data_IF_748805750956
#
_entry.id   IF_748805750956
#
_cell.length_a   1.000
_cell.length_b   1.000
_cell.length_c   1.000
_cell.angle_alpha   90.00
_cell.angle_beta   90.00
_cell.angle_gamma   90.00
#
_symmetry.space_group_name_H-M   'P 1'
#
loop_
_entity.id
_entity.type
_entity.pdbx_description
1 polymer ?
#
# COMPACT_ATOMS: atom_id res chain seq x y z
N UNK A 1 -4.79 -11.47 20.82
CA UNK A 1 -5.03 -9.99 20.20
C UNK A 1 -4.81 -9.43 20.92
N UNK A 2 -4.02 -8.51 21.84
CA UNK A 2 -4.25 -7.91 22.76
C UNK A 2 -4.67 -6.08 21.80
N UNK A 3 -6.10 -5.62 23.05
CA UNK A 3 -6.69 -4.66 22.71
C UNK A 3 -5.86 -3.39 22.40
N UNK A 4 -4.60 -3.19 22.68
CA UNK A 4 -3.60 -1.79 22.80
C UNK A 4 -3.20 -2.57 21.18
N UNK A 5 -2.74 -3.62 20.69
CA UNK A 5 -1.93 -4.13 19.68
C UNK A 5 -3.49 -3.39 18.26
N UNK A 6 -4.86 -4.01 18.41
CA UNK A 6 -5.45 -3.40 17.81
C UNK A 6 -5.93 -2.15 17.35
N UNK A 7 -6.00 -1.41 18.44
CA UNK A 7 -6.06 0.39 18.16
C UNK A 7 -5.14 0.77 17.63
N UNK A 8 -3.59 0.62 17.67
CA UNK A 8 -2.53 0.92 17.04
C UNK A 8 -2.18 0.36 15.64
N UNK A 9 -2.57 -1.37 15.45
CA UNK A 9 -3.09 -1.38 13.85
C UNK A 9 -3.96 -0.26 12.83
N UNK A 10 -5.34 -0.05 13.96
CA UNK A 10 -5.89 1.08 13.27
C UNK A 10 -5.23 2.17 12.93
N UNK A 11 -4.94 3.14 13.63
CA UNK A 11 -4.02 4.00 13.84
C UNK A 11 -3.51 3.98 12.68
N UNK A 12 -2.62 2.96 12.48
CA UNK A 12 -1.56 3.21 11.37
C UNK A 12 -2.07 2.98 10.15
N UNK A 13 -3.14 2.53 10.05
CA UNK A 13 -3.99 1.95 8.61
C UNK A 13 -4.81 3.18 8.53
N UNK A 14 -5.27 3.97 9.43
CA UNK A 14 -5.33 5.44 9.03
C UNK A 14 -4.87 6.24 8.67
N UNK A 15 -3.12 6.16 9.32
CA UNK A 15 -1.88 7.39 8.79
C UNK A 15 -1.86 6.63 7.58
N UNK A 16 -1.90 5.25 6.79
CA UNK A 16 -1.13 5.01 5.41
C UNK A 16 0.08 4.21 6.03
N UNK A 17 0.72 4.01 7.24
CA UNK A 17 1.82 3.80 7.44
C UNK A 17 1.90 2.38 6.60
N UNK A 18 3.22 1.72 6.49
CA UNK A 18 3.36 0.89 5.92
C UNK A 18 4.37 0.13 6.89
N UNK A 19 3.36 -1.38 7.66
CA UNK A 19 4.08 -2.19 8.80
C UNK A 19 3.41 -3.75 8.64
N UNK A 20 4.06 -4.46 9.57
CA UNK A 20 3.40 -5.79 8.91
C UNK A 20 3.10 -6.22 10.43
N UNK A 21 2.23 -7.26 11.07
CA UNK A 21 1.58 -7.89 11.85
C UNK A 21 2.35 -9.35 12.09
N UNK A 22 3.36 -9.42 13.28
CA UNK A 22 4.33 -10.35 13.22
C UNK A 22 3.57 -11.34 14.12
N UNK A 23 2.88 -12.74 13.92
CA UNK A 23 2.19 -13.77 14.98
C UNK A 23 3.25 -15.21 14.91
N UNK A 24 3.41 -15.09 16.42
CA UNK A 24 3.68 -16.46 16.93
C UNK A 24 2.68 -17.57 16.95
N UNK A 25 3.02 -18.37 16.38
CA UNK A 25 1.69 -19.43 16.01
C UNK A 25 1.92 -20.17 17.26
N UNK A 26 2.82 -20.34 17.80
CA UNK A 26 2.84 -21.47 19.10
C UNK A 26 2.20 -20.55 20.19
N UNK A 27 2.29 -19.21 20.64
CA UNK A 27 1.99 -19.14 21.66
C UNK A 27 1.08 -17.61 21.61
N UNK A 28 0.62 -17.74 20.51
CA UNK A 28 0.11 -16.40 19.46
C UNK A 28 -0.09 -15.12 20.03
N UNK A 29 1.57 -15.02 20.38
CA UNK A 29 1.88 -13.48 20.52
C UNK A 29 2.21 -12.94 19.21
N UNK A 30 2.02 -11.56 19.21
CA UNK A 30 1.91 -10.82 18.15
C UNK A 30 2.59 -9.29 18.55
N UNK A 31 3.24 -9.03 17.70
CA UNK A 31 4.27 -7.80 17.69
C UNK A 31 3.75 -6.78 16.43
N UNK A 32 3.80 -5.50 16.11
CA UNK A 32 3.76 -4.79 14.78
C UNK A 32 5.44 -4.71 14.72
N UNK A 33 6.02 -4.86 13.63
CA UNK A 33 6.65 -4.51 12.84
C UNK A 33 6.96 -3.53 11.73
N UNK A 34 7.57 -2.76 11.99
CA UNK A 34 7.99 -1.20 10.98
C UNK A 34 9.38 -1.46 10.23
N UNK A 35 9.50 -0.88 9.22
CA UNK A 35 10.93 -0.96 8.79
C UNK A 35 11.56 0.22 9.24
N UNK A 36 13.11 -0.24 9.81
CA UNK A 36 14.11 0.55 10.67
C UNK A 36 13.68 0.85 11.62
N UNK A 37 12.59 0.52 12.44
CA UNK A 37 12.56 0.49 14.15
C UNK A 37 12.52 -0.86 14.57
N UNK A 38 13.28 -1.06 15.82
CA UNK A 38 12.77 -2.04 16.61
C UNK A 38 12.12 -2.80 17.15
N UNK A 39 12.06 -4.18 16.97
CA UNK A 39 11.33 -4.62 16.82
C UNK A 39 10.98 -5.36 18.43
N UNK A 40 9.76 -6.04 18.59
CA UNK A 40 9.75 -6.47 19.99
C UNK A 40 10.61 -7.72 20.69
N UNK A 41 11.29 -8.02 21.57
CA UNK A 41 12.55 -8.53 22.27
C UNK A 41 12.51 -10.18 21.51
N UNK A 42 11.13 -10.93 21.53
CA UNK A 42 10.82 -12.28 21.56
C UNK A 42 10.72 -12.13 19.94
N UNK A 43 10.49 -11.33 19.38
CA UNK A 43 11.14 -11.70 17.88
C UNK A 43 12.23 -10.71 17.17
N UNK A 44 12.82 -10.65 17.42
CA UNK A 44 14.44 -10.07 17.14
C UNK A 44 15.20 -11.08 16.46
N UNK A 45 15.19 -12.45 16.84
CA UNK A 45 15.79 -13.20 16.42
C UNK A 45 15.32 -13.85 14.86
N UNK A 46 14.04 -13.58 14.79
CA UNK A 46 13.47 -13.61 13.37
C UNK A 46 13.70 -12.41 12.66
N UNK A 47 14.11 -11.03 13.01
CA UNK A 47 14.18 -9.82 12.53
C UNK A 47 14.28 -9.75 11.01
N UNK A 48 15.72 -10.15 10.40
CA UNK A 48 16.41 -10.33 9.12
C UNK A 48 15.55 -10.86 8.45
N UNK A 49 14.39 -12.35 8.73
CA UNK A 49 14.13 -12.95 8.13
C UNK A 49 12.31 -12.02 7.82
N UNK A 50 12.09 -11.35 8.99
CA UNK A 50 10.67 -10.46 8.88
C UNK A 50 11.43 -9.30 7.95
N UNK A 51 11.81 -8.85 7.90
CA UNK A 51 12.46 -7.42 7.10
C UNK A 51 12.41 -7.79 5.79
N UNK A 52 13.27 -9.61 5.25
CA UNK A 52 12.86 -10.28 3.73
C UNK A 52 11.65 -10.31 3.73
N UNK A 53 10.42 -10.82 4.17
CA UNK A 53 9.08 -11.13 3.96
C UNK A 53 8.67 -9.58 3.75
N UNK A 54 8.82 -8.40 4.70
CA UNK A 54 8.45 -7.45 4.39
C UNK A 54 8.56 -7.00 3.10
N UNK A 55 9.99 -6.15 2.72
CA UNK A 55 10.76 -6.08 1.61
C UNK A 55 10.15 -6.77 0.39
N UNK A 56 10.05 -7.95 0.20
CA UNK A 56 8.97 -8.75 -0.80
C UNK A 56 7.42 -8.55 -0.67
N UNK A 57 6.69 -7.80 0.04
CA UNK A 57 6.08 -7.52 0.55
C UNK A 57 4.34 -8.99 0.36
N UNK A 58 5.03 -10.23 0.92
CA UNK A 58 4.73 -11.67 1.06
C UNK A 58 4.08 -11.52 2.06
N UNK A 59 3.46 -12.17 2.79
CA UNK A 59 2.17 -12.81 3.46
C UNK A 59 2.81 -13.92 3.77
N UNK A 60 2.76 -14.69 4.75
CA UNK A 60 2.60 -15.99 5.24
C UNK A 60 3.77 -16.62 6.52
N UNK A 61 3.75 -17.63 6.49
CA UNK A 61 4.45 -18.43 7.11
C UNK A 61 6.39 -18.46 7.02
N UNK A 62 7.27 -17.38 8.14
CA UNK A 62 8.41 -17.35 7.50
C UNK A 62 9.00 -19.02 7.55
N UNK A 63 9.56 -19.98 6.55
CA UNK A 63 9.66 -20.48 6.33
C UNK A 63 11.25 -21.10 7.23
N UNK A 64 10.78 -22.53 8.14
CA UNK A 64 11.27 -23.04 9.26
C UNK A 64 11.13 -22.56 10.24
N UNK A 65 9.74 -21.63 10.62
CA UNK A 65 9.20 -21.11 12.00
C UNK A 65 8.15 -21.59 12.11
N UNK A 66 7.20 -20.99 13.29
CA UNK A 66 6.21 -20.57 13.49
C UNK A 66 5.38 -19.20 13.31
N UNK A 67 6.54 -18.60 13.07
CA UNK A 67 6.47 -17.35 13.01
C UNK A 67 5.30 -16.62 11.23
N UNK A 68 4.31 -16.44 11.93
CA UNK A 68 3.02 -15.74 10.73
C UNK A 68 3.49 -14.10 9.97
N UNK A 69 3.65 -13.84 9.30
CA UNK A 69 3.96 -12.09 8.84
C UNK A 69 2.78 -11.68 7.96
N UNK A 70 1.80 -10.89 8.50
CA UNK A 70 0.98 -9.79 7.78
C UNK A 70 1.32 -8.65 6.78
N UNK A 71 1.66 -8.42 5.96
CA UNK A 71 2.39 -6.86 5.50
C UNK A 71 0.65 -5.50 5.47
N UNK A 72 1.15 -4.91 5.87
CA UNK A 72 0.23 -3.85 5.33
C UNK A 72 1.11 -2.72 4.55
N UNK A 73 0.98 -2.89 3.93
CA UNK A 73 1.50 -1.85 2.31
C UNK A 73 0.68 -1.05 1.85
N UNK A 74 1.26 0.40 1.30
CA UNK A 74 0.40 1.25 1.05
C UNK A 74 -0.19 0.62 -0.50
N UNK A 75 -1.37 0.87 -1.22
CA UNK A 75 -1.63 0.48 -2.43
C UNK A 75 -0.40 1.91 -3.36
N UNK A 76 0.02 0.73 -4.36
CA UNK A 76 0.30 1.05 -5.84
C UNK A 76 -0.36 2.09 -6.10
N UNK A 77 0.26 3.35 -6.69
CA UNK A 77 -0.01 4.32 -6.91
C UNK A 77 0.37 4.69 -8.53
N UNK A 78 -0.81 4.67 -9.09
CA UNK A 78 -0.48 4.70 -10.96
C UNK A 78 -0.90 5.89 -11.16
N UNK A 79 -0.38 6.85 -12.11
CA UNK A 79 -0.36 8.28 -12.76
C UNK A 79 -0.93 7.62 -14.36
N UNK A 80 -1.53 7.91 -14.98
CA UNK A 80 -2.45 7.61 -16.29
C UNK A 80 -2.28 8.77 -16.45
N UNK A 81 -1.05 9.08 -17.87
CA UNK A 81 -1.00 10.67 -18.37
C UNK A 81 -1.76 10.60 -19.92
N UNK A 82 -2.95 11.00 -19.86
CA UNK A 82 -3.79 11.09 -20.99
C UNK A 82 -5.19 9.97 -20.79
N UNK A 83 -6.07 10.62 -21.07
CA UNK A 83 -7.70 10.64 -20.78
C UNK A 83 -8.46 10.10 -21.87
N UNK A 84 -7.48 9.01 -22.49
CA UNK A 84 -7.94 8.27 -24.07
C UNK A 84 -8.59 7.17 -23.62
N UNK A 85 -9.09 6.15 -24.75
CA UNK A 85 -10.20 5.57 -24.65
C UNK A 85 -9.86 4.35 -24.06
N UNK A 86 -8.19 3.51 -24.43
CA UNK A 86 -7.59 2.71 -23.53
C UNK A 86 -7.51 2.95 -21.91
N UNK A 87 -7.54 4.00 -21.40
CA UNK A 87 -7.32 4.51 -20.19
C UNK A 87 -8.25 4.31 -19.49
N UNK A 88 -9.99 3.68 -19.82
CA UNK A 88 -11.04 3.43 -19.28
C UNK A 88 -10.74 2.29 -19.22
N UNK A 89 -10.38 1.27 -19.53
CA UNK A 89 -10.11 -0.21 -19.67
C UNK A 89 -8.87 -0.24 -18.83
N UNK A 90 -7.94 0.48 -18.53
CA UNK A 90 -6.13 0.30 -17.61
C UNK A 90 -6.93 0.51 -16.57
N UNK A 91 -8.22 1.73 -16.17
CA UNK A 91 -8.70 2.31 -14.83
C UNK A 91 -9.56 0.32 -14.19
N UNK A 92 -10.54 0.18 -15.20
CA UNK A 92 -10.93 -1.00 -14.84
C UNK A 92 -10.13 -2.26 -14.28
N UNK A 93 -8.88 -2.67 -14.81
CA UNK A 93 -7.87 -3.50 -14.27
C UNK A 93 -7.09 -2.94 -13.17
N UNK A 94 -7.02 -2.01 -12.90
CA UNK A 94 -6.27 -1.31 -11.64
C UNK A 94 -7.03 -1.28 -10.39
N UNK A 95 -8.12 -1.07 -10.84
CA UNK A 95 -9.02 -0.91 -9.77
C UNK A 95 -9.50 -2.19 -9.59
N UNK A 96 -9.32 -3.32 -10.03
CA UNK A 96 -9.01 -4.92 -9.47
C UNK A 96 -8.30 -5.27 -8.85
N UNK A 97 -7.09 -4.77 -8.82
CA UNK A 97 -6.17 -4.89 -8.36
C UNK A 97 -5.78 -3.46 -6.94
N UNK A 98 -7.06 -3.21 -6.86
CA UNK A 98 -7.11 -2.05 -5.80
C UNK A 98 -5.99 -1.14 -5.87
N UNK A 99 -5.37 -0.78 -7.26
CA UNK A 99 -4.03 0.57 -6.87
C UNK A 99 -4.94 1.54 -7.15
N UNK A 100 -4.42 2.69 -6.70
CA UNK A 100 -4.36 4.08 -6.14
C UNK A 100 -4.73 5.06 -7.91
N UNK A 101 -5.48 5.46 -8.02
CA UNK A 101 -5.40 5.88 -9.54
C UNK A 101 -5.58 7.44 -9.43
N UNK A 102 -4.62 7.83 -10.58
CA UNK A 102 -4.80 9.76 -10.37
C UNK A 102 -4.58 9.45 -12.56
N UNK A 103 -5.55 10.43 -12.92
CA UNK A 103 -5.83 10.72 -14.30
C UNK A 103 -5.50 11.92 -14.28
N UNK A 104 -4.49 12.04 -15.55
CA UNK A 104 -3.73 13.63 -15.80
C UNK A 104 -4.34 13.99 -17.29
N UNK A 105 -4.97 14.65 -17.86
CA UNK A 105 -5.45 15.41 -18.91
C UNK A 105 -5.76 16.71 -18.80
N UNK A 106 -5.39 17.94 -19.85
CA UNK A 106 -5.41 19.44 -19.74
C UNK A 106 -6.84 19.46 -20.88
N UNK A 107 -7.42 18.23 -21.19
CA UNK A 107 -8.73 18.45 -21.97
C UNK A 107 -9.77 17.89 -21.06
N UNK A 108 -10.26 18.81 -20.57
CA UNK A 108 -11.59 18.50 -19.58
C UNK A 108 -12.72 17.32 -20.00
N UNK A 109 -12.83 17.91 -21.26
CA UNK A 109 -13.95 17.05 -22.03
C UNK A 109 -13.36 15.13 -22.23
N UNK A 110 -12.59 15.34 -22.57
CA UNK A 110 -11.69 13.49 -22.02
C UNK A 110 -11.41 12.96 -20.93
N UNK A 111 -11.02 14.06 -19.94
CA UNK A 111 -10.96 13.85 -17.97
C UNK A 111 -11.62 14.17 -17.43
N UNK A 112 -13.04 13.69 -17.99
CA UNK A 112 -14.52 14.08 -17.14
C UNK A 112 -14.74 12.71 -15.82
N UNK A 113 -15.57 13.42 -15.13
CA UNK A 113 -15.76 12.03 -13.83
C UNK A 113 -17.04 10.90 -14.37
N UNK A 114 -17.95 11.19 -15.70
CA UNK A 114 -18.23 10.50 -16.24
C UNK A 114 -18.08 9.30 -16.92
N UNK A 115 -16.58 9.87 -17.65
CA UNK A 115 -15.90 8.80 -18.25
C UNK A 115 -14.75 7.81 -17.07
N UNK A 116 -14.49 8.92 -15.90
CA UNK A 116 -13.49 7.85 -15.18
C UNK A 116 -14.26 8.13 -13.61
N UNK A 117 -15.09 7.46 -13.26
CA UNK A 117 -15.78 7.75 -11.92
C UNK A 117 -14.83 7.29 -11.03
N UNK A 118 -14.92 7.83 -9.60
CA UNK A 118 -14.20 7.49 -8.39
C UNK A 118 -12.82 7.78 -8.54
N UNK A 119 -12.13 8.46 -9.48
CA UNK A 119 -10.94 8.48 -9.68
C UNK A 119 -10.10 10.07 -9.37
N UNK A 120 -8.82 10.45 -9.19
CA UNK A 120 -8.19 11.74 -9.06
C UNK A 120 -8.58 11.92 -10.25
N UNK A 121 -9.07 12.90 -10.93
CA UNK A 121 -9.17 13.74 -12.26
C UNK A 121 -7.76 15.04 -11.99
N UNK A 122 -7.13 15.36 -12.64
CA UNK A 122 -6.15 16.58 -13.04
C UNK A 122 -6.47 17.07 -14.12
N UNK A 123 -7.08 18.08 -14.30
CA UNK A 123 -7.04 18.75 -15.48
C UNK A 123 -5.95 19.39 -15.70
N UNK A 124 -5.25 19.16 -16.07
CA UNK A 124 -3.40 20.14 -15.96
C UNK A 124 -2.81 19.68 -17.40
N UNK A 125 -1.67 20.62 -17.67
CA UNK A 125 -0.66 19.71 -18.12
C UNK A 125 0.38 18.71 -17.46
N UNK A 126 0.94 17.73 -17.88
CA UNK A 126 1.64 17.19 -16.99
C UNK A 126 2.99 16.94 -16.13
N UNK A 127 3.23 18.27 -16.82
CA UNK A 127 4.65 19.02 -15.95
C UNK A 127 4.03 19.56 -15.01
N UNK A 128 2.77 20.23 -15.15
CA UNK A 128 2.54 21.15 -13.81
C UNK A 128 1.62 19.68 -13.21
N UNK A 129 1.18 19.03 -13.52
CA UNK A 129 0.51 18.05 -12.77
C UNK A 129 0.97 17.41 -11.73
N UNK A 130 2.09 17.00 -12.40
CA UNK A 130 3.52 15.74 -12.17
C UNK A 130 4.35 16.51 -10.85
N UNK A 131 4.34 18.13 -10.93
CA UNK A 131 5.34 18.71 -10.25
C UNK A 131 4.39 19.48 -9.01
N UNK A 132 2.97 18.69 -8.71
CA UNK A 132 1.85 19.12 -7.85
C UNK A 132 1.67 17.48 -7.22
N UNK A 133 1.73 16.49 -7.82
CA UNK A 133 1.75 15.22 -7.25
C UNK A 133 2.83 14.39 -6.71
N UNK A 134 4.22 15.14 -7.23
CA UNK A 134 5.09 14.45 -6.65
C UNK A 134 5.68 12.81 -6.50
N UNK A 135 5.48 12.34 -7.42
CA UNK A 135 5.29 10.69 -7.71
C UNK A 135 6.76 10.38 -6.49
N UNK A 136 5.89 9.53 -5.46
CA UNK A 136 7.42 8.79 -5.44
C UNK A 136 7.54 7.70 -6.11
N UNK A 137 9.16 7.03 -5.49
CA UNK A 137 9.65 6.14 -6.61
C UNK A 137 9.34 4.63 -5.92
#
# INVERSE_FOLDING_TARGET
>A
MKKELLKEIIEKKERKVEFAIVTNLENSESCIFEKDKPIDKNFEKYKEKINFHFDKKKNGIIEGTKIFIETYIRPIKIIIVGAVHIAQYLLNFAKSLNFEISIIDPRGYFASEQRFPDVKIINKWPKEALEEIKPDQ
#
